data_IF_328135774688
#
_entry.id   IF_328135774688
#
_cell.length_a   1.000
_cell.length_b   1.000
_cell.length_c   1.000
_cell.angle_alpha   90.00
_cell.angle_beta   90.00
_cell.angle_gamma   90.00
#
_symmetry.space_group_name_H-M   'P 1'
#
loop_
_entity.id
_entity.type
_entity.pdbx_description
1 polymer ?
#
# COMPACT_ATOMS: atom_id res chain seq x y z
N UNK A 1 -10.12 8.16 -20.21
CA UNK A 1 -8.93 9.02 -19.53
C UNK A 1 -9.19 9.80 -18.59
N UNK A 2 -9.23 9.04 -17.15
CA UNK A 2 -9.73 10.01 -15.61
C UNK A 2 -9.05 11.22 -15.68
N UNK A 3 -9.95 12.14 -15.09
CA UNK A 3 -9.24 13.22 -14.97
C UNK A 3 -8.37 13.39 -13.59
N UNK A 4 -7.18 12.48 -13.70
CA UNK A 4 -6.25 12.83 -12.47
C UNK A 4 -6.16 14.00 -11.83
N UNK A 5 -6.29 14.69 -12.31
CA UNK A 5 -5.37 16.41 -12.46
C UNK A 5 -6.57 17.32 -11.86
N UNK A 6 -8.10 16.81 -11.77
CA UNK A 6 -9.18 17.67 -10.51
C UNK A 6 -9.15 16.85 -9.77
N UNK A 7 -8.99 15.10 -9.56
CA UNK A 7 -8.72 14.24 -8.47
C UNK A 7 -7.71 14.83 -7.71
N UNK A 8 -6.21 15.03 -7.79
CA UNK A 8 -5.34 15.72 -7.22
C UNK A 8 -5.93 17.03 -6.88
N UNK A 9 -6.20 17.52 -7.25
CA UNK A 9 -6.52 19.12 -7.20
C UNK A 9 -7.66 19.01 -5.84
N UNK A 10 -8.94 17.79 -5.94
CA UNK A 10 -9.73 18.03 -4.56
C UNK A 10 -8.98 17.65 -3.22
N UNK A 11 -7.79 16.89 -3.90
CA UNK A 11 -7.23 15.61 -2.29
C UNK A 11 -6.27 16.47 -1.65
N UNK A 12 -5.83 17.60 -2.75
CA UNK A 12 -4.95 18.78 -1.82
C UNK A 12 -5.63 19.76 -1.50
N UNK A 13 -6.74 19.91 -1.89
CA UNK A 13 -7.60 20.93 -1.16
C UNK A 13 -7.90 20.47 0.28
N UNK A 14 -8.66 19.08 0.56
CA UNK A 14 -9.06 18.26 1.30
C UNK A 14 -7.37 18.07 2.10
N UNK A 15 -6.78 17.45 1.21
CA UNK A 15 -5.44 17.83 2.88
C UNK A 15 -5.08 19.36 3.67
N UNK A 16 -4.82 19.96 3.23
CA UNK A 16 -4.71 21.26 3.66
C UNK A 16 -5.98 21.71 4.40
N UNK A 17 -6.77 21.39 4.50
CA UNK A 17 -8.27 21.22 5.43
C UNK A 17 -8.05 20.65 6.82
N UNK A 18 -7.50 19.48 6.38
CA UNK A 18 -6.91 18.51 7.37
C UNK A 18 -6.00 18.81 7.98
N UNK A 19 -4.74 19.29 7.57
CA UNK A 19 -3.70 19.83 8.02
C UNK A 19 -3.82 20.85 9.31
N UNK A 20 -4.63 21.77 8.75
CA UNK A 20 -4.97 22.83 9.64
C UNK A 20 -6.30 22.85 10.81
N UNK A 21 -6.87 21.92 10.55
CA UNK A 21 -7.78 21.33 11.80
C UNK A 21 -7.63 19.87 12.53
N UNK A 22 -6.25 19.26 12.17
CA UNK A 22 -6.25 17.95 13.08
C UNK A 22 -4.82 18.16 13.52
N UNK A 23 -4.51 17.49 14.22
CA UNK A 23 -3.16 16.85 14.71
C UNK A 23 -2.56 16.19 14.17
N UNK A 24 -0.92 16.57 13.82
CA UNK A 24 -0.41 15.94 12.60
C UNK A 24 -0.04 14.20 12.63
N UNK A 25 -0.61 13.46 13.86
CA UNK A 25 -0.81 12.20 13.63
C UNK A 25 -2.26 11.48 13.73
N UNK A 26 -3.45 12.44 12.97
CA UNK A 26 -4.51 12.09 13.27
C UNK A 26 -4.72 11.00 11.73
N UNK A 27 -5.74 10.15 12.12
CA UNK A 27 -5.66 9.13 11.01
C UNK A 27 -6.11 9.75 9.45
N UNK A 28 -7.08 10.61 9.49
CA UNK A 28 -7.53 11.62 8.56
C UNK A 28 -6.67 11.98 7.96
N UNK A 29 -5.33 12.42 8.47
CA UNK A 29 -4.32 12.92 7.37
C UNK A 29 -3.05 11.89 6.67
N UNK A 30 -3.48 10.34 7.38
CA UNK A 30 -2.64 9.33 6.86
C UNK A 30 -3.89 8.80 5.25
N UNK A 31 -5.05 9.22 5.72
CA UNK A 31 -6.38 8.57 4.46
C UNK A 31 -5.77 9.64 3.46
N UNK A 32 -5.84 11.12 3.84
CA UNK A 32 -5.73 12.12 3.03
C UNK A 32 -4.53 12.07 1.94
N UNK A 33 -3.28 11.68 3.29
CA UNK A 33 -1.90 11.11 2.17
C UNK A 33 -1.89 10.01 1.25
N UNK A 34 -2.45 9.00 1.51
CA UNK A 34 -2.62 7.62 0.63
C UNK A 34 -3.29 7.99 -0.44
N UNK A 35 -4.58 8.67 -0.06
CA UNK A 35 -5.20 9.10 -1.83
C UNK A 35 -4.60 9.43 -2.63
N UNK A 36 -3.56 10.96 -1.95
CA UNK A 36 -2.83 11.74 -3.08
C UNK A 36 -1.74 10.41 -3.99
N UNK A 37 -1.34 10.11 -2.87
CA UNK A 37 -0.19 8.94 -3.73
C UNK A 37 -0.60 7.82 -4.60
N UNK A 38 -1.78 7.25 -3.93
CA UNK A 38 -2.74 6.80 -4.90
C UNK A 38 -2.90 7.38 -6.60
N UNK A 39 -3.67 8.42 -6.33
CA UNK A 39 -3.61 9.39 -7.60
C UNK A 39 -2.12 9.57 -8.48
N UNK A 40 -0.74 10.10 -7.87
CA UNK A 40 0.36 9.78 -8.76
C UNK A 40 0.50 8.53 -8.94
N UNK A 41 0.34 7.60 -8.28
CA UNK A 41 1.07 6.32 -8.43
C UNK A 41 -0.43 5.78 -10.42
N UNK A 42 -1.47 6.35 -10.43
CA UNK A 42 -2.41 6.19 -11.61
C UNK A 42 -1.85 7.25 -12.71
N UNK A 43 -1.08 7.97 -12.00
CA UNK A 43 -0.62 9.08 -13.12
C UNK A 43 0.89 8.73 -13.76
N UNK A 44 1.40 7.52 -12.98
CA UNK A 44 2.84 7.11 -13.34
C UNK A 44 3.77 7.90 -12.61
N UNK A 45 3.47 8.72 -11.79
CA UNK A 45 4.55 9.64 -10.74
C UNK A 45 5.09 8.44 -9.93
N UNK A 46 5.29 7.33 -10.03
CA UNK A 46 5.63 6.71 -8.71
C UNK A 46 6.69 7.22 -7.92
N UNK A 47 7.41 8.47 -8.05
CA UNK A 47 8.41 9.13 -7.21
C UNK A 47 7.43 9.69 -5.72
N UNK A 48 6.30 10.63 -6.53
CA UNK A 48 5.33 11.51 -5.56
C UNK A 48 4.52 10.60 -5.09
N UNK A 49 4.02 9.30 -5.67
CA UNK A 49 3.03 7.96 -4.93
C UNK A 49 4.04 7.26 -3.61
N UNK A 50 5.29 7.28 -3.79
CA UNK A 50 6.09 6.64 -2.62
C UNK A 50 6.22 7.95 -1.74
N UNK A 51 6.99 8.87 -1.63
CA UNK A 51 6.50 9.88 -0.97
C UNK A 51 5.19 10.59 0.20
N UNK A 52 4.02 10.06 -0.18
CA UNK A 52 2.69 10.52 0.04
C UNK A 52 2.32 8.99 0.87
N UNK A 53 2.73 8.05 0.07
CA UNK A 53 2.62 6.59 0.86
C UNK A 53 3.42 6.54 1.90
N UNK A 54 4.79 6.55 1.78
CA UNK A 54 5.43 7.07 3.12
C UNK A 54 5.20 7.73 4.49
N UNK A 55 4.62 9.26 3.60
CA UNK A 55 3.96 10.19 4.62
C UNK A 55 3.18 9.52 6.04
N UNK A 56 1.32 9.04 4.75
CA UNK A 56 0.65 8.39 5.45
C UNK A 56 1.40 6.89 5.95
N UNK A 57 2.14 5.72 6.11
CA UNK A 57 2.58 5.07 6.74
C UNK A 57 2.89 5.62 8.04
N UNK A 58 3.82 7.18 7.97
CA UNK A 58 4.69 7.15 9.34
C UNK A 58 3.50 7.88 10.49
N UNK A 59 2.61 8.26 9.76
CA UNK A 59 1.25 8.43 10.60
C UNK A 59 0.85 7.05 11.30
N UNK A 60 0.45 6.54 10.42
CA UNK A 60 -0.04 5.26 11.09
C UNK A 60 0.89 4.88 12.05
N UNK A 61 1.67 4.49 11.77
CA UNK A 61 2.95 3.46 12.70
C UNK A 61 2.99 4.62 14.19
N UNK A 62 2.86 5.47 13.69
CA UNK A 62 2.77 6.46 15.41
C UNK A 62 1.16 5.73 16.03
N UNK A 63 0.21 5.87 15.56
CA UNK A 63 -1.59 6.06 15.93
C UNK A 63 -2.28 4.56 15.84
N UNK A 64 -1.66 3.97 15.70
CA UNK A 64 -1.90 2.13 15.75
C UNK A 64 -0.64 1.03 16.36
N UNK A 65 -1.73 -0.23 16.78
CA UNK A 65 -0.68 -0.93 16.96
C UNK A 65 0.15 -1.49 15.93
N UNK A 66 1.49 -2.35 16.08
CA UNK A 66 2.18 -2.83 14.98
C UNK A 66 1.14 -4.06 14.18
N UNK A 67 0.42 -4.20 14.25
CA UNK A 67 -0.13 -5.58 13.71
C UNK A 67 -1.60 -5.20 13.16
N UNK A 68 -1.90 -3.77 13.49
CA UNK A 68 -3.14 -3.27 12.67
C UNK A 68 -2.87 -3.22 11.52
N UNK A 69 -4.40 -4.20 10.80
CA UNK A 69 -4.23 -4.42 9.38
C UNK A 69 -4.42 -3.12 8.50
N UNK A 70 -4.80 -1.77 8.70
CA UNK A 70 -4.26 -0.60 7.81
C UNK A 70 -2.68 -0.76 7.82
N UNK A 71 -1.48 -0.67 8.45
CA UNK A 71 -0.26 -1.04 8.38
C UNK A 71 0.06 -2.05 7.08
N UNK A 72 -1.11 -3.07 7.33
CA UNK A 72 -0.44 -4.10 5.94
C UNK A 72 -0.71 -3.16 4.92
N UNK A 73 -2.39 -2.80 4.66
CA UNK A 73 -2.75 -1.71 3.68
C UNK A 73 -1.55 -0.73 3.09
N UNK A 74 -1.03 -0.35 3.93
CA UNK A 74 0.09 1.07 3.83
C UNK A 74 1.46 0.25 3.06
N UNK A 75 1.73 -0.63 3.96
CA UNK A 75 2.90 -1.59 3.10
C UNK A 75 2.36 -2.03 1.89
N UNK A 76 1.46 -2.51 1.65
CA UNK A 76 0.97 -3.27 -0.03
C UNK A 76 0.51 -2.02 -0.75
N UNK A 77 0.31 -0.76 -0.35
CA UNK A 77 0.09 0.30 -1.64
C UNK A 77 1.97 0.52 -1.95
N UNK A 78 2.60 0.19 -0.66
CA UNK A 78 4.37 1.06 -1.67
C UNK A 78 4.65 -0.28 -2.55
N UNK A 79 4.73 -1.09 -1.79
CA UNK A 79 4.71 -2.29 -2.48
C UNK A 79 4.52 -2.16 -4.08
N UNK A 80 3.11 -2.24 -4.16
CA UNK A 80 2.46 -1.87 -5.68
C UNK A 80 3.39 -1.12 -6.36
N UNK A 81 3.62 0.29 -5.97
CA UNK A 81 4.30 1.40 -6.70
C UNK A 81 5.41 0.42 -6.85
N UNK A 82 6.43 0.12 -6.25
CA UNK A 82 7.95 -0.56 -6.39
C UNK A 82 7.28 -1.72 -7.75
N UNK A 83 6.59 -2.73 -7.31
CA UNK A 83 5.84 -3.58 -8.74
C UNK A 83 6.16 -2.82 -9.67
N UNK A 84 5.01 -1.45 -9.54
CA UNK A 84 4.70 -0.81 -10.93
C UNK A 84 6.53 -0.06 -11.44
N UNK A 85 7.07 0.04 -10.61
CA UNK A 85 8.51 0.53 -11.21
C UNK A 85 9.39 -0.34 -11.87
N UNK A 86 8.59 -1.89 -11.72
CA UNK A 86 10.10 -3.09 -11.87
C UNK A 86 11.00 -3.50 -10.78
N UNK A 87 10.97 -2.63 -9.84
CA UNK A 87 11.70 -3.50 -8.63
C UNK A 87 10.94 -4.30 -7.77
N UNK A 88 11.10 -5.31 -8.31
CA UNK A 88 10.85 -6.83 -7.67
C UNK A 88 11.08 -7.26 -6.30
N UNK A 89 12.51 -6.80 -5.99
CA UNK A 89 13.20 -6.64 -5.00
C UNK A 89 12.59 -6.18 -3.56
N UNK A 90 12.10 -4.84 -3.59
CA UNK A 90 11.53 -3.78 -2.87
C UNK A 90 10.19 -4.14 -2.94
N UNK A 91 9.46 -4.17 -4.15
CA UNK A 91 7.68 -4.57 -4.28
C UNK A 91 7.46 -6.46 -3.21
N UNK A 92 8.56 -6.92 -2.86
CA UNK A 92 8.44 -7.97 -2.12
C UNK A 92 8.79 -8.20 -1.14
N UNK A 93 10.02 -7.36 -0.82
CA UNK A 93 9.89 -6.44 0.90
C UNK A 93 8.92 -6.01 1.49
N UNK A 94 7.83 -5.26 0.54
CA UNK A 94 6.75 -3.99 0.90
C UNK A 94 5.67 -5.49 1.78
N UNK A 95 5.64 -6.52 0.08
CA UNK A 95 4.49 -7.24 0.12
C UNK A 95 4.38 -8.30 1.23
N UNK A 96 5.81 -8.80 1.56
CA UNK A 96 6.08 -9.75 2.91
C UNK A 96 6.01 -9.12 4.27
N UNK A 97 5.96 -7.68 4.44
CA UNK A 97 5.45 -6.98 5.47
C UNK A 97 4.20 -6.89 5.95
N UNK A 98 3.69 -6.84 4.53
CA UNK A 98 1.97 -6.68 4.47
C UNK A 98 1.58 -8.15 4.83
N UNK A 99 1.87 -8.85 4.82
CA UNK A 99 1.66 -10.38 4.19
C UNK A 99 1.96 -10.72 6.16
N UNK A 100 3.01 -10.08 6.69
CA UNK A 100 3.26 -11.02 7.81
C UNK A 100 1.92 -10.24 9.10
N UNK A 101 1.24 -8.96 8.59
CA UNK A 101 0.79 -8.12 9.55
C UNK A 101 -0.77 -8.89 9.60
N UNK A 102 -1.41 -9.20 8.08
CA UNK A 102 -2.43 -9.67 7.51
C UNK A 102 -2.46 -11.19 8.26
N UNK A 103 -1.78 -11.55 8.08
CA UNK A 103 -1.58 -13.23 8.84
C UNK A 103 -1.94 -13.01 10.31
N UNK A 104 -1.20 -12.34 11.12
CA UNK A 104 -1.60 -11.99 12.23
C UNK A 104 -2.71 -11.57 12.97
N UNK A 105 -3.61 -10.58 12.03
CA UNK A 105 -4.46 -9.64 12.51
C UNK A 105 -5.88 -10.48 11.71
N UNK A 106 -5.61 -11.18 10.61
CA UNK A 106 -7.09 -11.49 10.26
C UNK A 106 -7.18 -12.95 9.94
N UNK A 107 -8.15 -13.57 10.00
CA UNK A 107 -8.83 -15.01 9.68
C UNK A 107 -8.52 -15.22 8.37
N UNK A 108 -8.25 -16.84 8.29
CA UNK A 108 -7.32 -17.40 7.20
C UNK A 108 -8.07 -16.99 5.80
N UNK A 109 -8.80 -17.12 5.83
CA UNK A 109 -10.25 -16.72 4.56
C UNK A 109 -10.77 -15.38 4.30
N UNK A 110 -9.60 -14.16 4.75
CA UNK A 110 -10.28 -12.87 4.84
C UNK A 110 -9.53 -12.69 3.60
N UNK A 111 -10.59 -12.07 2.84
CA UNK A 111 -9.85 -11.45 1.13
C UNK A 111 -8.58 -10.60 0.91
N UNK A 112 -8.28 -9.94 2.30
CA UNK A 112 -6.95 -8.88 1.89
C UNK A 112 -5.78 -10.33 2.20
N UNK A 113 -5.73 -11.11 3.16
CA UNK A 113 -4.53 -12.16 3.54
C UNK A 113 -4.52 -13.30 2.06
N UNK A 114 -5.48 -13.20 1.08
CA UNK A 114 -5.72 -13.86 -0.01
C UNK A 114 -5.13 -13.13 -1.25
N UNK A 115 -5.31 -11.70 -0.99
CA UNK A 115 -4.36 -10.51 -1.89
C UNK A 115 -3.37 -10.60 -2.08
N UNK A 116 -2.74 -10.20 -0.16
CA UNK A 116 -1.07 -10.36 -0.15
C UNK A 116 -0.45 -11.91 -0.65
N UNK A 117 -0.99 -12.87 -0.81
CA UNK A 117 -0.48 -14.35 -1.47
C UNK A 117 -0.29 -13.98 -2.51
N UNK A 118 -1.69 -13.42 -3.47
CA UNK A 118 -1.30 -13.21 -4.73
C UNK A 118 -0.12 -12.56 -5.26
N UNK A 119 -0.04 -11.10 -4.40
CA UNK A 119 0.67 -10.19 -4.72
C UNK A 119 2.61 -10.53 -4.67
N UNK A 120 2.77 -11.65 -3.70
CA UNK A 120 3.82 -12.41 -3.47
C UNK A 120 3.98 -12.64 -4.57
N UNK A 121 2.91 -14.42 -5.09
CA UNK A 121 3.33 -14.89 -5.97
C UNK A 121 3.58 -14.48 -7.40
N UNK A 122 2.46 -13.31 -7.30
CA UNK A 122 2.73 -12.09 -8.64
C UNK A 122 4.42 -12.01 -8.58
N UNK A 123 5.41 -11.55 -7.71
CA UNK A 123 6.22 -11.04 -7.83
C UNK A 123 7.42 -12.19 -8.22
N UNK A 124 7.09 -13.01 -7.14
CA UNK A 124 7.91 -14.38 -7.56
C UNK A 124 7.70 -14.84 -9.09
N UNK A 125 6.63 -14.63 -9.86
CA UNK A 125 6.28 -14.97 -11.32
C UNK A 125 7.12 -14.27 -12.02
N UNK A 126 7.22 -12.75 -11.52
CA UNK A 126 7.41 -11.71 -12.62
C UNK A 126 9.13 -12.07 -12.25
N UNK A 127 9.86 -12.84 -11.91
CA UNK A 127 11.56 -12.64 -11.48
C UNK A 127 11.45 -14.10 -11.52
N UNK A 128 10.43 -14.89 -12.61
CA UNK A 128 11.29 -16.28 -12.81
C UNK A 128 11.24 -17.92 -11.80
N UNK A 129 10.61 -17.32 -10.70
CA UNK A 129 10.51 -18.37 -9.54
C UNK A 129 9.23 -18.77 -9.40
N UNK A 130 9.14 -19.70 -11.04
CA UNK A 130 7.43 -20.32 -10.72
C UNK A 130 6.94 -21.32 -9.34
N UNK A 131 8.09 -21.90 -9.34
CA UNK A 131 8.16 -23.01 -7.98
C UNK A 131 7.31 -22.03 -7.11
N UNK A 132 8.05 -21.24 -6.24
CA UNK A 132 7.34 -20.17 -5.66
C UNK A 132 6.58 -19.78 -5.78
N UNK A 133 6.19 -18.92 -6.60
CA UNK A 133 4.70 -18.42 -7.20
C UNK A 133 3.56 -19.26 -6.96
N UNK A 134 3.70 -20.29 -7.50
CA UNK A 134 2.60 -21.71 -6.93
C UNK A 134 2.36 -22.38 -5.94
N UNK A 135 3.36 -22.18 -4.72
CA UNK A 135 3.29 -22.66 -3.79
C UNK A 135 2.38 -21.31 -2.87
N UNK A 136 2.59 -19.77 -3.33
CA UNK A 136 1.91 -18.92 -2.87
C UNK A 136 0.34 -18.40 -3.39
N UNK A 137 0.42 -19.03 -4.53
CA UNK A 137 -1.30 -19.04 -5.80
C UNK A 137 -1.76 -20.22 -4.73
N UNK A 138 -1.54 -21.54 -4.41
CA UNK A 138 -1.88 -22.62 -4.02
C UNK A 138 -2.52 -22.38 -2.37
N UNK A 139 -2.23 -21.59 -1.64
CA UNK A 139 -2.48 -20.68 -0.36
C UNK A 139 -3.59 -19.58 -0.11
N UNK A 140 -3.52 -19.17 -1.66
CA UNK A 140 -5.00 -18.24 -2.05
C UNK A 140 -6.44 -18.77 -2.10
N UNK A 141 -5.94 -20.23 -2.43
CA UNK A 141 -7.64 -21.04 -2.77
C UNK A 141 -7.99 -21.96 -1.27
#
# INVERSE_FOLDING_TARGET
MGDYSKALEFYEKAHKIYEKALPPNHPSLATSYSNIGGVYKNMGDYSRALEFHEKSLKIKEKALPTNHPSLATSYNNIGLVYKNMGDDSKALEFYEKSHEIYEKALPPNHPNLASSYNNIGGVYADMGDYSTALDFYAKDL
#
